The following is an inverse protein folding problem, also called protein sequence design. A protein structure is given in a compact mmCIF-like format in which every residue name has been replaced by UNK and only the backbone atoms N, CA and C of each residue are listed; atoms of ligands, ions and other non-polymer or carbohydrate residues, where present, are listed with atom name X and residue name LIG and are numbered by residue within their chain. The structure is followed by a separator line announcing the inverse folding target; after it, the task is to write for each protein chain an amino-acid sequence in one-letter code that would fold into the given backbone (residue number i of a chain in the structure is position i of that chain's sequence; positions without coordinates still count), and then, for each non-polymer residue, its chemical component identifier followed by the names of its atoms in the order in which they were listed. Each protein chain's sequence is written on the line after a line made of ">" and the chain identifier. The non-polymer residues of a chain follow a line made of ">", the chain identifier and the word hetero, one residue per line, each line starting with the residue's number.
data_IF_270971118516
#
_entry.id   IF_270971118516
#
_cell.length_a   1.000
_cell.length_b   1.000
_cell.length_c   1.000
_cell.angle_alpha   90.00
_cell.angle_beta   90.00
_cell.angle_gamma   90.00
#
_symmetry.space_group_name_H-M   'P 1'
#
loop_
_entity.id
_entity.type
_entity.pdbx_description
1 polymer ?
#
# COMPACT_ATOMS: atom_id res chain seq x y z
N UNK A 1 -18.70 27.85 16.81
CA UNK A 1 -16.53 27.89 16.49
C UNK A 1 -16.26 27.65 15.22
N UNK A 2 -15.72 27.85 14.52
CA UNK A 2 -15.45 28.43 13.78
C UNK A 2 -14.32 27.29 13.04
N UNK A 3 -13.92 26.53 12.35
CA UNK A 3 -12.90 25.82 11.96
C UNK A 3 -12.48 26.35 10.79
N UNK A 4 -11.44 27.46 11.20
CA UNK A 4 -10.73 28.16 10.12
C UNK A 4 -9.90 27.70 8.81
N UNK A 5 -10.42 26.75 8.11
CA UNK A 5 -9.83 26.44 6.70
C UNK A 5 -8.66 27.55 6.50
N UNK A 6 -7.71 27.72 7.06
CA UNK A 6 -6.21 28.73 6.46
C UNK A 6 -5.86 28.21 5.04
N UNK A 7 -6.59 28.58 3.83
CA UNK A 7 -5.61 28.56 2.31
C UNK A 7 -4.07 28.68 2.57
N UNK A 8 -2.89 27.68 2.56
CA UNK A 8 -2.01 28.00 3.14
C UNK A 8 -1.52 27.95 1.39
N UNK A 9 -0.96 29.36 0.62
CA UNK A 9 -0.04 29.10 -0.51
C UNK A 9 0.88 27.87 -1.05
N UNK A 10 1.20 28.05 -2.07
CA UNK A 10 2.19 26.83 -2.54
C UNK A 10 3.54 27.35 -1.90
N UNK A 11 3.98 28.71 -1.72
CA UNK A 11 5.25 28.94 -1.03
C UNK A 11 5.31 28.72 0.61
N UNK A 12 4.12 29.21 0.62
CA UNK A 12 3.72 29.14 2.59
C UNK A 12 3.87 27.27 2.97
N UNK A 13 3.54 26.51 2.37
CA UNK A 13 4.03 25.23 2.55
C UNK A 13 5.11 24.70 2.05
N UNK A 14 5.63 24.84 1.11
CA UNK A 14 7.26 24.56 0.82
C UNK A 14 8.27 25.06 1.76
N UNK A 15 8.17 26.57 2.34
CA UNK A 15 8.65 27.05 3.70
C UNK A 15 8.42 26.07 4.49
N UNK A 16 7.49 25.44 4.80
CA UNK A 16 7.06 24.39 6.53
C UNK A 16 7.68 23.75 5.95
N UNK A 17 7.47 22.62 4.88
CA UNK A 17 8.37 21.46 4.48
C UNK A 17 9.65 21.72 4.94
N UNK A 18 10.66 22.50 4.18
CA UNK A 18 11.91 23.07 4.28
C UNK A 18 12.37 23.78 5.48
N UNK A 19 11.54 23.87 6.63
CA UNK A 19 11.95 24.60 7.84
C UNK A 19 11.62 23.64 9.17
N UNK A 20 10.32 23.04 9.02
CA UNK A 20 10.09 21.42 9.64
C UNK A 20 10.70 20.40 9.69
N UNK A 21 11.24 19.38 10.11
CA UNK A 21 11.40 17.85 10.26
C UNK A 21 9.87 17.35 9.85
N UNK A 22 9.27 17.74 9.21
CA UNK A 22 7.61 17.59 8.49
C UNK A 22 7.18 16.04 8.39
N UNK A 23 6.50 15.12 9.34
CA UNK A 23 6.40 14.02 8.66
C UNK A 23 5.71 13.45 7.66
N UNK A 24 5.85 12.73 6.78
CA UNK A 24 5.25 12.55 5.87
C UNK A 24 4.01 12.70 4.99
N UNK A 25 3.03 13.45 5.75
CA UNK A 25 1.65 13.90 5.57
C UNK A 25 1.81 15.17 4.50
N UNK A 26 3.06 16.16 5.04
CA UNK A 26 2.71 17.30 3.78
C UNK A 26 3.15 17.48 2.39
N UNK A 27 4.34 16.82 2.63
CA UNK A 27 4.72 16.58 1.36
C UNK A 27 3.77 16.00 0.58
N UNK A 28 3.18 14.94 1.17
CA UNK A 28 1.83 13.99 -0.10
C UNK A 28 1.03 15.28 -0.56
N UNK A 29 0.87 16.42 0.20
CA UNK A 29 -0.21 17.88 -0.25
C UNK A 29 0.47 18.32 -1.37
N UNK A 30 1.38 18.42 -1.66
CA UNK A 30 2.37 19.57 -2.23
C UNK A 30 2.62 18.52 -3.77
N UNK A 31 2.44 17.12 -3.63
CA UNK A 31 2.68 16.42 -4.89
C UNK A 31 1.36 16.11 -5.46
N UNK A 32 0.43 16.16 -4.47
CA UNK A 32 -1.09 15.77 -4.63
C UNK A 32 -1.77 17.63 -5.32
N UNK A 33 -1.02 18.39 -5.56
CA UNK A 33 -1.11 19.88 -6.20
C UNK A 33 -0.99 19.68 -7.60
N UNK A 34 0.30 19.06 -8.13
CA UNK A 34 0.61 18.98 -9.48
C UNK A 34 -0.07 17.66 -10.17
N UNK A 35 -0.78 16.96 -9.31
CA UNK A 35 -1.49 16.07 -10.38
C UNK A 35 -2.70 15.99 -10.84
N UNK A 36 -2.82 15.40 -12.06
CA UNK A 36 -4.18 16.12 -13.05
C UNK A 36 -4.92 15.27 -12.09
N UNK A 37 -6.26 15.90 -11.88
CA UNK A 37 -7.67 15.08 -11.59
C UNK A 37 -7.80 13.65 -12.09
N UNK A 38 -8.40 12.57 -11.45
CA UNK A 38 -8.22 11.59 -12.26
C UNK A 38 -9.73 11.36 -12.19
N UNK A 39 -10.51 11.53 -11.85
CA UNK A 39 -12.13 11.73 -11.65
C UNK A 39 -13.04 12.54 -11.28
N UNK A 40 -14.24 12.75 -11.35
CA UNK A 40 -15.24 14.02 -10.68
C UNK A 40 -16.57 12.93 -10.11
N UNK A 41 -16.67 14.09 -9.27
CA UNK A 41 -17.80 13.45 -8.31
C UNK A 41 -18.76 15.01 -8.12
N UNK A 42 -20.39 14.75 -8.28
CA UNK A 42 -21.18 15.88 -8.16
C UNK A 42 -21.18 16.06 -6.23
N UNK A 43 -21.42 16.75 -5.59
CA UNK A 43 -21.65 17.66 -4.21
C UNK A 43 -22.97 16.44 -3.81
N UNK A 44 -23.57 15.84 -4.27
CA UNK A 44 -24.74 15.10 -3.69
C UNK A 44 -24.10 13.57 -3.47
N UNK A 45 -23.52 13.19 -4.53
CA UNK A 45 -22.68 11.55 -4.60
C UNK A 45 -21.50 11.64 -3.98
N UNK A 46 -20.93 12.95 -3.25
CA UNK A 46 -19.74 13.07 -2.49
C UNK A 46 -20.46 12.73 -1.16
N UNK A 47 -22.03 12.95 -0.82
CA UNK A 47 -22.23 13.29 0.76
C UNK A 47 -22.75 12.10 0.75
N UNK A 48 -23.31 11.07 -0.67
CA UNK A 48 -23.79 9.59 -0.38
C UNK A 48 -22.63 8.81 -0.24
N UNK A 49 -20.78 8.87 -0.61
CA UNK A 49 -19.95 8.16 -0.22
C UNK A 49 -19.58 8.43 1.32
N UNK A 50 -19.90 9.73 1.38
CA UNK A 50 -19.68 9.94 3.15
C UNK A 50 -20.46 9.19 4.27
N UNK A 51 -21.92 8.98 3.86
CA UNK A 51 -22.67 8.08 4.36
C UNK A 51 -22.74 6.93 4.18
N UNK A 52 -21.32 6.15 3.77
CA UNK A 52 -21.44 5.05 3.17
C UNK A 52 -22.17 4.45 2.36
N UNK A 53 -22.58 5.14 1.33
CA UNK A 53 -23.60 4.38 0.24
C UNK A 53 -22.57 4.61 -1.14
N UNK A 54 -23.08 3.72 -1.83
CA UNK A 54 -22.39 3.81 -3.39
C UNK A 54 -22.54 4.77 -4.05
N UNK A 55 -22.00 5.60 -4.96
CA UNK A 55 -21.69 6.96 -5.86
C UNK A 55 -21.80 6.86 -6.99
N UNK A 56 -21.80 7.66 -8.13
CA UNK A 56 -21.15 7.26 -9.33
C UNK A 56 -19.91 8.49 -9.42
N UNK A 57 -19.54 8.00 -9.88
CA UNK A 57 -18.07 8.42 -10.52
C UNK A 57 -17.45 8.81 -11.87
N UNK A 58 -17.51 9.73 -12.31
CA UNK A 58 -17.00 9.96 -13.78
C UNK A 58 -16.03 10.47 -14.28
N UNK A 59 -15.26 10.19 -15.36
CA UNK A 59 -14.02 10.66 -15.67
C UNK A 59 -13.82 12.34 -15.95
N UNK A 60 -12.24 12.84 -15.58
CA UNK A 60 -11.88 14.02 -15.46
C UNK A 60 -12.60 14.79 -16.61
N UNK A 61 -12.56 14.17 -17.94
CA UNK A 61 -13.01 15.01 -18.70
C UNK A 61 -14.73 15.56 -19.01
N UNK A 62 -15.30 14.79 -18.25
CA UNK A 62 -16.80 14.97 -18.14
C UNK A 62 -16.92 16.80 -16.74
N UNK A 63 -15.97 17.26 -15.99
CA UNK A 63 -15.92 17.81 -15.06
C UNK A 63 -16.81 19.57 -15.53
N UNK A 64 -17.36 19.39 -14.55
CA UNK A 64 -18.73 20.52 -15.08
C UNK A 64 -18.43 21.62 -13.71
N UNK A 65 -19.23 22.56 -14.01
CA UNK A 65 -19.14 23.90 -12.99
C UNK A 65 -19.97 23.39 -11.91
N UNK A 66 -18.98 23.14 -10.46
CA UNK A 66 -19.84 22.10 -8.98
C UNK A 66 -19.33 20.72 -8.62
N UNK A 67 -18.56 19.89 -9.79
CA UNK A 67 -18.07 19.04 -9.39
C UNK A 67 -16.78 19.25 -8.79
N UNK A 68 -16.69 17.91 -7.91
CA UNK A 68 -15.16 17.86 -7.43
C UNK A 68 -14.35 16.88 -7.42
N UNK A 69 -12.97 17.60 -7.65
CA UNK A 69 -11.85 17.09 -8.59
C UNK A 69 -11.25 15.60 -7.11
N UNK A 70 -11.61 14.52 -7.92
CA UNK A 70 -10.83 13.52 -7.23
C UNK A 70 -9.22 13.48 -7.90
N UNK A 71 -8.17 13.29 -7.31
CA UNK A 71 -6.88 13.09 -7.26
C UNK A 71 -6.15 11.76 -6.65
N UNK A 72 -5.63 11.17 -7.81
CA UNK A 72 -4.96 9.80 -7.31
C UNK A 72 -3.88 10.63 -5.77
N UNK A 73 -4.23 9.45 -4.65
CA UNK A 73 -3.02 9.35 -3.67
C UNK A 73 -1.78 9.36 -4.19
N UNK A 74 -0.76 10.20 -3.97
CA UNK A 74 0.58 10.05 -4.28
C UNK A 74 1.19 8.87 -3.65
N UNK A 75 1.74 8.00 -4.17
CA UNK A 75 2.43 6.41 -3.41
C UNK A 75 3.32 7.36 -2.74
N UNK A 76 3.17 6.77 -1.28
CA UNK A 76 4.11 6.92 -0.72
C UNK A 76 5.72 6.73 -0.87
N UNK A 77 6.79 8.02 -0.89
CA UNK A 77 7.93 7.82 -1.33
C UNK A 77 8.62 6.03 -1.02
N UNK A 78 9.35 5.24 -1.44
CA UNK A 78 10.02 4.23 -0.79
C UNK A 78 10.78 4.89 0.22
N UNK A 79 10.88 4.46 1.12
CA UNK A 79 11.66 4.64 2.75
C UNK A 79 13.06 3.61 1.90
N UNK A 80 14.29 4.18 2.04
CA UNK A 80 15.01 3.33 2.01
C UNK A 80 15.90 2.85 3.62
N UNK A 81 16.63 1.66 3.25
CA UNK A 81 17.16 1.22 4.50
C UNK A 81 18.53 2.18 4.50
N UNK A 82 19.19 3.20 5.44
CA UNK A 82 20.61 3.19 5.00
C UNK A 82 21.63 2.51 5.13
N UNK A 83 22.91 3.07 4.65
CA UNK A 83 24.08 2.26 4.25
C UNK A 83 24.60 1.98 5.87
N UNK A 84 25.26 0.77 5.85
CA UNK A 84 25.99 0.68 6.91
C UNK A 84 27.21 1.72 7.42
N UNK A 85 28.00 2.43 8.14
CA UNK A 85 28.75 3.07 8.79
C UNK A 85 29.60 1.81 9.31
N UNK A 86 31.06 2.31 8.61
CA UNK A 86 32.44 1.47 8.75
C UNK A 86 32.69 1.82 10.50
N UNK A 87 33.24 1.08 11.36
CA UNK A 87 34.18 0.79 12.09
C UNK A 87 35.36 1.40 12.14
N UNK A 88 35.93 2.59 12.27
CA UNK A 88 37.35 3.10 12.31
C UNK A 88 38.12 2.48 13.77
N UNK A 89 38.96 1.57 13.32
CA UNK A 89 39.92 0.93 14.77
C UNK A 89 40.27 2.05 15.31
N UNK A 90 40.35 3.52 14.89
CA UNK A 90 41.66 4.01 15.44
C UNK A 90 41.01 4.82 17.13
N UNK A 91 42.30 4.64 18.14
CA UNK A 91 42.11 4.77 19.16
C UNK A 91 41.35 6.53 19.70
N UNK A 92 41.58 7.55 19.07
CA UNK A 92 41.01 8.64 19.02
C UNK A 92 39.66 9.22 18.67
N UNK A 93 38.64 8.01 17.79
CA UNK A 93 37.32 7.85 17.50
C UNK A 93 36.10 7.08 18.39
N UNK A 94 36.33 7.15 19.71
CA UNK A 94 35.55 6.75 20.31
C UNK A 94 34.51 7.09 20.52
N UNK A 95 34.30 8.46 19.84
CA UNK A 95 32.79 9.46 19.88
C UNK A 95 32.27 8.66 18.36
N UNK A 96 32.97 8.45 17.35
CA UNK A 96 32.44 8.27 16.00
C UNK A 96 32.22 6.56 16.17
N UNK A 97 32.74 6.06 16.94
CA UNK A 97 32.73 4.57 16.88
C UNK A 97 31.34 4.06 18.10
N UNK A 98 31.22 5.27 18.71
CA UNK A 98 29.41 5.32 19.51
C UNK A 98 28.50 5.38 18.47
N UNK A 99 28.40 6.47 17.30
CA UNK A 99 27.85 6.87 16.54
C UNK A 99 28.13 5.85 15.51
N UNK A 100 28.63 4.87 14.82
CA UNK A 100 28.53 3.79 14.08
C UNK A 100 28.00 2.52 14.68
N UNK A 101 28.03 2.70 15.88
CA UNK A 101 27.54 1.10 16.72
C UNK A 101 25.93 1.95 16.90
N UNK A 102 25.67 3.23 17.24
CA UNK A 102 23.90 3.39 17.44
C UNK A 102 23.53 3.29 15.67
N UNK A 103 24.12 3.89 14.79
CA UNK A 103 23.45 3.73 13.78
C UNK A 103 23.39 2.48 12.44
N UNK A 104 24.15 1.71 13.01
CA UNK A 104 24.17 0.44 12.44
C UNK A 104 23.26 -0.86 13.71
N UNK A 105 23.21 -0.28 14.88
CA UNK A 105 22.10 -0.95 15.89
C UNK A 105 20.24 0.05 14.70
N UNK A 106 20.51 1.05 14.75
CA UNK A 106 19.41 1.83 14.35
C UNK A 106 18.87 0.65 13.19
N UNK A 107 19.72 0.76 12.04
CA UNK A 107 19.91 0.36 10.76
C UNK A 107 19.22 -1.53 10.84
N UNK A 108 19.54 -2.44 11.90
CA UNK A 108 19.91 -3.52 12.47
C UNK A 108 18.42 -3.73 12.36
N UNK A 109 17.85 -2.65 13.47
CA UNK A 109 16.41 -2.40 14.05
C UNK A 109 15.24 -2.18 12.61
N UNK A 110 15.50 -1.87 11.99
CA UNK A 110 14.90 -1.57 10.90
C UNK A 110 14.48 -2.44 9.65
N UNK A 111 16.22 -3.30 9.94
CA UNK A 111 16.00 -4.78 8.91
C UNK A 111 15.33 -5.55 9.60
N UNK A 112 15.41 -5.94 11.02
CA UNK A 112 14.77 -6.65 11.82
C UNK A 112 12.98 -6.26 11.61
N UNK A 113 12.78 -5.47 11.76
CA UNK A 113 11.18 -4.72 11.44
C UNK A 113 10.75 -5.26 10.17
N UNK A 114 11.87 -5.20 9.12
CA UNK A 114 11.37 -5.60 7.68
C UNK A 114 11.67 -7.05 7.49
N UNK A 115 11.67 -7.62 8.36
CA UNK A 115 12.34 -9.47 8.02
C UNK A 115 13.76 -9.72 7.20
N UNK A 116 14.51 -9.09 7.73
CA UNK A 116 16.06 -9.15 7.49
C UNK A 116 15.90 -9.04 5.61
N UNK A 117 15.75 -8.68 5.12
CA UNK A 117 15.88 -8.45 3.70
C UNK A 117 16.25 -6.83 3.30
N UNK A 118 17.96 -6.81 2.74
CA UNK A 118 18.37 -5.09 2.62
C UNK A 118 17.50 -4.64 1.23
N UNK A 119 16.20 -5.75 0.94
CA UNK A 119 15.38 -5.38 0.19
C UNK A 119 14.07 -5.09 0.94
N UNK A 120 14.04 -4.08 1.32
CA UNK A 120 12.25 -3.71 1.54
C UNK A 120 11.08 -4.34 1.15
N UNK A 121 10.67 -5.70 1.84
CA UNK A 121 9.49 -6.21 1.57
C UNK A 121 8.86 -6.66 3.10
N UNK A 122 8.11 -6.00 3.53
CA UNK A 122 6.96 -6.38 4.24
C UNK A 122 6.84 -8.13 4.17
N UNK A 123 6.04 -8.92 4.94
CA UNK A 123 5.57 -9.89 5.11
C UNK A 123 4.46 -9.83 3.81
N UNK A 124 3.85 -8.97 3.55
CA UNK A 124 3.86 -8.73 2.04
C UNK A 124 4.74 -8.41 0.86
N UNK A 125 5.00 -9.93 0.43
CA UNK A 125 6.21 -9.57 -0.72
C UNK A 125 4.91 -8.69 -2.04
N UNK A 126 5.72 -7.56 -2.15
CA UNK A 126 4.85 -6.62 -3.05
C UNK A 126 4.53 -7.15 -4.23
N UNK A 127 5.02 -7.95 -4.84
CA UNK A 127 4.57 -8.59 -6.11
C UNK A 127 3.66 -10.17 -5.94
N UNK A 128 3.37 -10.31 -4.80
CA UNK A 128 2.79 -11.66 -4.26
C UNK A 128 1.28 -11.05 -3.97
N UNK A 129 0.48 -11.38 -5.42
CA UNK A 129 -1.25 -11.48 -5.69
C UNK A 129 -2.18 -12.39 -4.58
N UNK A 130 -1.88 -13.45 -4.30
CA UNK A 130 -1.88 -14.54 -3.65
C UNK A 130 -3.22 -14.73 -2.76
N UNK A 131 -3.81 -15.26 -1.81
CA UNK A 131 -4.86 -14.42 -1.26
C UNK A 131 -4.33 -14.81 0.44
N UNK A 132 -3.52 -15.02 0.86
CA UNK A 132 -2.35 -15.34 1.81
C UNK A 132 -1.69 -13.96 2.52
N UNK A 133 -0.99 -14.00 0.99
CA UNK A 133 0.03 -12.49 1.50
C UNK A 133 -1.10 -11.09 1.42
N UNK A 134 -2.15 -11.12 0.25
CA UNK A 134 -2.94 -10.15 0.64
C UNK A 134 -4.51 -10.56 0.31
N UNK A 135 -4.85 -10.69 1.58
CA UNK A 135 -6.25 -10.89 1.80
C UNK A 135 -7.11 -9.75 0.80
N UNK A 136 -8.18 -11.02 0.39
CA UNK A 136 -9.40 -10.39 -0.21
C UNK A 136 -10.38 -9.62 0.93
N UNK A 137 -10.40 -7.79 0.56
CA UNK A 137 -11.55 -7.33 1.56
C UNK A 137 -12.39 -6.74 1.29
N UNK A 138 -13.08 -6.11 2.29
CA UNK A 138 -14.44 -5.76 1.05
C UNK A 138 -14.11 -4.52 0.10
N UNK A 139 -12.91 -3.95 0.52
CA UNK A 139 -12.11 -2.55 -0.17
C UNK A 139 -11.36 -3.40 -1.36
N UNK A 140 -11.39 -4.34 -1.44
CA UNK A 140 -10.47 -4.84 -2.61
C UNK A 140 -10.97 -6.32 -3.00
N UNK A 141 -11.76 -5.96 -3.75
CA UNK A 141 -12.85 -7.01 -4.51
C UNK A 141 -11.91 -7.92 -5.91
N UNK A 142 -10.86 -7.89 -5.49
CA UNK A 142 -9.82 -8.75 -6.81
C UNK A 142 -10.36 -10.57 -6.72
N UNK A 143 -10.48 -10.65 -8.16
CA UNK A 143 -10.14 -11.68 -8.83
C UNK A 143 -8.66 -12.78 -8.18
N UNK A 144 -8.37 -13.30 -7.28
CA UNK A 144 -7.09 -14.13 -6.95
C UNK A 144 -6.88 -15.25 -7.78
N UNK A 145 -5.73 -15.47 -8.94
CA UNK A 145 -5.86 -16.18 -9.23
C UNK A 145 -4.11 -16.44 -9.25
N UNK A 146 -3.75 -17.72 -9.72
CA UNK A 146 -2.43 -18.47 -10.00
C UNK A 146 -1.34 -17.74 -10.83
N UNK A 147 -0.47 -17.11 -10.27
CA UNK A 147 0.62 -16.43 -11.36
C UNK A 147 1.07 -17.24 -12.47
N UNK A 148 1.34 -18.81 -12.05
CA UNK A 148 1.79 -19.66 -13.00
C UNK A 148 0.99 -20.16 -13.96
N UNK A 149 -0.55 -20.09 -13.87
CA UNK A 149 -1.04 -20.85 -15.05
C UNK A 149 -2.69 -20.33 -14.86
N UNK A 150 -3.03 -19.69 -14.11
CA UNK A 150 -3.90 -18.50 -14.10
C UNK A 150 -5.40 -18.75 -13.55
N UNK A 151 -5.06 -19.93 -13.59
CA UNK A 151 -6.78 -21.00 -12.37
C UNK A 151 -7.13 -20.23 -11.08
N UNK A 152 -8.02 -19.76 -10.56
CA UNK A 152 -8.38 -19.58 -9.48
C UNK A 152 -8.30 -20.44 -8.43
N UNK A 153 -8.69 -21.89 -8.84
CA UNK A 153 -8.92 -22.77 -7.80
C UNK A 153 -7.83 -23.12 -7.65
N UNK A 154 -6.63 -23.26 -8.29
CA UNK A 154 -4.86 -23.60 -7.96
C UNK A 154 -4.76 -23.33 -6.72
N UNK A 155 -4.07 -23.81 -5.37
CA UNK A 155 -3.64 -24.42 -4.45
C UNK A 155 -2.70 -23.19 -4.44
N UNK A 156 -1.84 -22.98 -5.01
CA UNK A 156 -0.85 -21.59 -5.36
C UNK A 156 -1.17 -20.30 -5.42
N UNK A 157 -2.63 -20.46 -6.02
CA UNK A 157 -3.86 -19.27 -6.45
C UNK A 157 -4.03 -18.90 -4.43
N UNK A 158 -4.16 -19.66 -3.36
CA UNK A 158 -4.34 -19.40 -2.23
C UNK A 158 -3.17 -18.94 -1.19
N UNK A 159 -1.68 -19.56 -1.46
CA UNK A 159 -1.07 -19.29 -0.84
C UNK A 159 0.28 -19.57 -1.90
N UNK A 160 1.51 -18.74 -1.77
CA UNK A 160 2.74 -18.73 -2.61
C UNK A 160 3.38 -19.85 -2.88
N UNK A 161 3.36 -20.63 -1.53
CA UNK A 161 3.88 -21.46 -0.73
C UNK A 161 3.49 -23.08 -1.29
N UNK A 162 2.18 -23.03 -2.07
CA UNK A 162 1.73 -24.00 -2.11
C UNK A 162 2.41 -24.34 -4.00
N UNK A 163 2.43 -26.08 -4.11
CA UNK A 163 2.62 -26.46 -5.56
C UNK A 163 0.87 -25.60 -6.73
N UNK A 164 2.12 -25.23 -7.81
CA UNK A 164 0.72 -25.06 -8.95
C UNK A 164 0.27 -26.71 -9.39
N UNK A 165 -1.05 -26.61 -9.21
CA UNK A 165 -1.24 -27.58 -9.50
C UNK A 165 -1.71 -27.61 -11.30
N UNK A 166 -1.91 -26.52 -11.66
CA UNK A 166 -2.65 -26.13 -13.14
C UNK A 166 -4.23 -26.57 -13.29
N UNK A 167 -4.59 -27.02 -11.98
CA UNK A 167 -6.15 -27.20 -12.26
C UNK A 167 -6.76 -26.00 -11.84
N UNK A 168 -8.45 -26.00 -12.29
CA UNK A 168 -9.28 -25.17 -12.17
C UNK A 168 -10.56 -26.26 -11.16
N UNK A 169 -10.17 -27.36 -11.49
CA UNK A 169 -11.23 -28.38 -10.25
C UNK A 169 -11.67 -27.83 -8.80
N UNK A 170 -12.68 -27.79 -8.33
CA UNK A 170 -13.02 -27.32 -7.10
C UNK A 170 -12.44 -28.68 -5.85
N UNK A 171 -12.39 -28.60 -4.75
CA UNK A 171 -12.01 -29.51 -3.66
C UNK A 171 -10.22 -29.39 -3.94
N UNK A 172 -9.62 -28.97 -4.66
CA UNK A 172 -8.13 -29.34 -4.73
C UNK A 172 -7.45 -29.07 -3.22
N UNK A 173 -7.03 -30.00 -2.41
CA UNK A 173 -6.13 -29.55 -1.63
C UNK A 173 -5.10 -28.46 -1.21
N UNK A 174 -5.74 -27.51 0.03
CA UNK A 174 -5.03 -26.54 0.26
C UNK A 174 -5.04 -25.28 -0.70
N UNK A 175 -6.95 -25.37 -1.68
CA UNK A 175 -7.35 -24.39 -2.55
C UNK A 175 -8.48 -24.01 -1.54
N UNK A 176 -8.75 -22.42 -2.44
CA UNK A 176 -10.00 -21.53 -1.43
C UNK A 176 -11.03 -21.90 -1.98
N UNK A 177 -11.47 -22.76 -2.84
CA UNK A 177 -12.50 -23.73 -3.55
C UNK A 177 -12.77 -25.06 -2.99
N UNK A 178 -13.57 -25.23 -1.97
CA UNK A 178 -13.76 -26.73 -1.48
C UNK A 178 -14.54 -27.57 -2.45
N UNK A 179 -14.53 -28.93 -2.69
CA UNK A 179 -15.53 -29.62 -2.89
C UNK A 179 -16.94 -29.23 -3.03
N UNK A 180 -17.60 -29.46 -4.56
CA UNK A 180 -19.59 -29.31 -3.89
C UNK A 180 -19.90 -30.37 -2.91
N UNK A 181 -20.58 -29.97 -1.84
CA UNK A 181 -21.29 -30.83 -0.98
C UNK A 181 -21.96 -31.96 -2.09
N UNK A 182 -21.64 -33.35 -1.65
CA UNK A 182 -22.20 -34.21 -2.80
C UNK A 182 -23.79 -33.97 -2.50
N UNK A 183 -24.64 -34.03 -3.39
CA UNK A 183 -26.27 -33.67 -2.89
C UNK A 183 -26.63 -35.37 -2.90
N UNK A 184 -26.72 -35.61 -1.67
CA UNK A 184 -27.65 -36.82 -1.47
C UNK A 184 -28.83 -37.04 -2.48
N UNK A 185 -28.23 -38.20 -3.37
CA UNK A 185 -29.56 -38.07 -4.35
C UNK A 185 -30.45 -38.81 -3.01
N UNK A 186 -31.97 -38.06 -3.01
CA UNK A 186 -32.83 -38.26 -2.35
C UNK A 186 -33.53 -39.58 -2.49
N UNK A 187 -33.88 -40.69 -2.09
CA UNK A 187 -34.59 -41.99 -2.85
C UNK A 187 -35.79 -41.32 -3.11
#
# INVERSE_FOLDING_TARGET
>A
MSTIAREFTKEQLQQIIETDHVQCGEASALASLEAEAVCVIDQSNLDYLKSGSDADVWPASRAEMGDVLLYRSATPAPVSVPAAMEMDDDFDSAFEHGKAVGWNAYRAAMLQSFGNSEQLNSPVIPDCWCRTCRPITLRDMRFVVCPDCGNKRCPHANDHRNACTGSNEPGQEGSAYPAAPQQEAKP
#
